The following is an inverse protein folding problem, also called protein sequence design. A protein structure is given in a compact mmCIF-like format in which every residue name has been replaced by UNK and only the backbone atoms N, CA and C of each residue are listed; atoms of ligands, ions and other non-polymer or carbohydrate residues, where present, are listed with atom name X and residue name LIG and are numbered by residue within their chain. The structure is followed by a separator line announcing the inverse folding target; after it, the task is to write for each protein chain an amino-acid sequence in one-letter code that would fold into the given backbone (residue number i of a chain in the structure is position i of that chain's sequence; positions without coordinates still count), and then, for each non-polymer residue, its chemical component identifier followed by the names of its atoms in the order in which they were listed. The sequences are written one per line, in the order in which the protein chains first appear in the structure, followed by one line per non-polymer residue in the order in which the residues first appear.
data_IF_014209242752
#
_entry.id   IF_014209242752
#
_cell.length_a   1.000
_cell.length_b   1.000
_cell.length_c   1.000
_cell.angle_alpha   90.00
_cell.angle_beta   90.00
_cell.angle_gamma   90.00
#
_symmetry.space_group_name_H-M   'P 1'
#
loop_
_entity.id
_entity.type
_entity.pdbx_description
1 polymer ?
#
# COMPACT_ATOMS: atom_id res chain seq x y z
N UNK A 1 12.02 -9.85 -22.11
CA UNK A 1 12.70 -9.37 -20.77
C UNK A 1 12.26 -7.71 -20.55
N UNK A 2 12.95 -6.97 -21.39
CA UNK A 2 12.53 -5.55 -21.22
C UNK A 2 10.96 -4.83 -20.56
N UNK A 3 9.91 -5.90 -21.41
CA UNK A 3 8.26 -5.51 -21.06
C UNK A 3 8.17 -6.25 -19.86
N UNK A 4 8.70 -7.48 -19.78
CA UNK A 4 8.17 -8.46 -18.27
C UNK A 4 8.71 -7.06 -17.73
N UNK A 5 9.41 -6.36 -17.30
CA UNK A 5 10.01 -6.05 -15.66
C UNK A 5 9.27 -4.64 -16.12
N UNK A 6 9.10 -3.86 -17.12
CA UNK A 6 8.27 -2.83 -17.39
C UNK A 6 6.93 -3.18 -16.63
N UNK A 7 6.20 -3.76 -17.06
CA UNK A 7 4.76 -4.62 -16.77
C UNK A 7 4.72 -5.11 -15.16
N UNK A 8 6.26 -5.93 -14.75
CA UNK A 8 6.35 -5.97 -12.95
C UNK A 8 6.53 -4.67 -12.78
N UNK A 9 6.57 -3.43 -12.87
CA UNK A 9 7.49 -2.11 -11.96
C UNK A 9 6.12 -1.64 -11.63
N UNK A 10 5.18 -1.56 -13.44
CA UNK A 10 3.61 -0.90 -12.87
C UNK A 10 2.64 -1.36 -11.77
N UNK A 11 2.93 -3.03 -12.18
CA UNK A 11 1.96 -3.73 -10.98
C UNK A 11 2.28 -3.43 -9.83
N UNK A 12 3.48 -3.47 -9.46
CA UNK A 12 4.29 -3.20 -7.80
C UNK A 12 3.90 -1.63 -7.70
N UNK A 13 3.58 -0.52 -8.74
CA UNK A 13 4.03 0.56 -8.09
C UNK A 13 2.64 0.67 -6.85
N UNK A 14 1.23 0.10 -6.60
CA UNK A 14 0.62 0.40 -5.48
C UNK A 14 0.94 -0.06 -4.17
N UNK A 15 1.96 -1.12 -4.17
CA UNK A 15 2.67 -1.79 -2.68
C UNK A 15 3.85 -0.97 -2.46
N UNK A 16 4.58 -0.22 -3.34
CA UNK A 16 5.53 0.85 -3.26
C UNK A 16 5.21 2.10 -2.54
N UNK A 17 3.90 2.30 -2.51
CA UNK A 17 3.55 4.13 -2.35
C UNK A 17 2.75 3.76 -0.80
N UNK A 18 2.10 2.91 -0.60
CA UNK A 18 1.65 2.68 0.95
C UNK A 18 2.30 3.25 2.21
N UNK A 19 3.65 2.90 2.36
CA UNK A 19 4.87 3.44 3.46
C UNK A 19 5.02 4.94 2.92
N UNK A 20 5.28 5.69 2.05
CA UNK A 20 5.39 6.82 1.63
C UNK A 20 4.14 7.67 1.71
N UNK A 21 3.04 7.02 1.65
CA UNK A 21 1.94 8.03 2.25
C UNK A 21 1.79 7.99 3.59
N UNK A 22 1.86 6.69 4.16
CA UNK A 22 1.59 6.37 5.91
C UNK A 22 2.64 7.59 6.81
N UNK A 23 3.84 7.90 5.69
CA UNK A 23 4.85 9.15 6.48
C UNK A 23 4.08 10.77 6.10
N UNK A 24 3.57 10.83 5.07
CA UNK A 24 2.95 11.95 4.63
C UNK A 24 1.90 12.17 5.78
N UNK A 25 0.96 11.38 6.10
CA UNK A 25 0.15 11.58 6.85
C UNK A 25 -0.57 10.56 8.25
N UNK A 26 0.95 10.55 8.47
CA UNK A 26 0.81 9.91 10.12
C UNK A 26 1.06 10.18 11.06
N UNK A 27 1.66 10.07 12.09
CA UNK A 27 1.77 10.74 13.50
C UNK A 27 0.05 10.53 14.22
N UNK A 28 0.00 11.05 15.30
CA UNK A 28 -0.89 11.26 16.55
C UNK A 28 -0.49 9.45 16.94
N UNK A 29 -2.01 8.50 17.21
CA UNK A 29 -1.62 7.87 17.77
C UNK A 29 -1.18 6.36 17.59
N UNK A 30 0.20 5.96 18.64
CA UNK A 30 0.82 4.79 17.94
C UNK A 30 -0.12 3.55 17.82
N UNK A 31 0.21 2.66 16.71
CA UNK A 31 -0.57 1.72 16.47
C UNK A 31 -0.69 0.28 17.52
N UNK A 32 0.85 0.57 18.55
CA UNK A 32 1.06 -0.69 19.30
C UNK A 32 0.15 -0.38 20.48
N UNK A 33 -0.57 1.27 20.42
CA UNK A 33 -1.13 1.46 21.71
C UNK A 33 -0.12 2.06 23.16
N UNK A 34 0.54 1.69 22.75
CA UNK A 34 2.21 2.02 24.02
C UNK A 34 2.42 0.82 24.52
N UNK A 35 2.03 -0.16 23.96
CA UNK A 35 2.48 -1.64 24.54
C UNK A 35 3.60 -1.92 24.29
N UNK A 36 4.65 -2.80 25.24
CA UNK A 36 5.92 -2.95 25.35
C UNK A 36 5.94 -4.59 25.21
N UNK A 37 6.71 -5.30 24.56
CA UNK A 37 7.18 -6.93 24.43
C UNK A 37 8.10 -7.17 25.91
N UNK A 38 8.41 -8.72 25.76
CA UNK A 38 8.97 -8.49 27.24
C UNK A 38 10.45 -8.59 27.32
N UNK A 39 11.10 -7.85 26.32
CA UNK A 39 12.06 -7.39 26.24
C UNK A 39 11.95 -5.85 27.03
N UNK A 40 10.48 -5.39 27.46
CA UNK A 40 10.82 -3.73 27.43
C UNK A 40 10.51 -3.34 26.54
N UNK A 41 10.78 -3.45 25.59
CA UNK A 41 11.04 -2.06 24.20
C UNK A 41 9.30 -1.89 23.94
N UNK A 42 9.22 -1.00 23.14
CA UNK A 42 7.82 -0.67 22.17
C UNK A 42 7.82 -1.67 21.12
N UNK A 43 6.76 -2.38 20.67
CA UNK A 43 6.27 -3.25 20.09
C UNK A 43 6.39 -2.99 18.51
N UNK A 44 6.01 -2.10 18.51
CA UNK A 44 6.23 -1.62 17.24
C UNK A 44 7.04 0.51 16.73
N UNK A 45 6.75 0.66 18.56
CA UNK A 45 7.44 1.85 18.23
C UNK A 45 6.40 3.37 17.47
N UNK A 46 6.74 4.36 17.99
CA UNK A 46 6.31 5.70 17.70
C UNK A 46 5.82 5.91 16.13
N UNK A 47 6.84 5.26 15.75
CA UNK A 47 6.81 5.78 14.00
C UNK A 47 5.68 5.03 13.53
N UNK A 48 5.28 3.70 13.57
CA UNK A 48 3.82 3.24 13.52
C UNK A 48 2.00 3.80 13.76
N UNK A 49 1.86 4.89 13.02
CA UNK A 49 1.13 5.40 13.72
C UNK A 49 -0.89 4.74 12.88
N UNK A 50 -1.63 4.61 13.67
CA UNK A 50 -3.05 4.49 13.13
C UNK A 50 -3.11 5.15 11.92
N UNK A 51 -3.43 6.57 11.59
CA UNK A 51 -3.00 7.36 11.10
C UNK A 51 -2.60 7.31 9.86
N UNK A 52 -1.24 6.95 9.69
CA UNK A 52 -0.37 6.67 8.83
C UNK A 52 -0.78 5.04 8.32
N UNK A 53 -0.91 4.27 9.04
CA UNK A 53 -1.79 2.93 8.69
C UNK A 53 -2.79 2.46 7.57
N UNK A 54 -3.70 3.51 8.32
CA UNK A 54 -5.20 3.63 7.10
C UNK A 54 -5.00 4.79 5.74
N UNK A 55 -4.02 5.85 6.32
CA UNK A 55 -3.92 6.83 4.99
C UNK A 55 -3.14 6.03 4.12
N UNK A 56 -1.75 5.20 4.72
CA UNK A 56 -0.96 4.37 3.60
C UNK A 56 -2.05 3.42 2.94
N UNK A 57 -2.91 2.48 3.18
CA UNK A 57 -3.75 1.57 2.32
C UNK A 57 -4.83 2.41 1.39
N UNK A 58 -5.16 3.74 2.06
CA UNK A 58 -5.81 4.46 1.06
C UNK A 58 -4.86 5.01 -0.14
N UNK A 59 -3.45 5.35 0.14
CA UNK A 59 -2.53 5.65 -0.82
C UNK A 59 -2.66 5.12 -1.77
N UNK A 60 -2.27 3.86 -1.32
CA UNK A 60 -2.00 2.95 -2.04
C UNK A 60 -3.18 2.47 -3.33
N UNK A 61 -4.45 2.37 -2.56
CA UNK A 61 -5.71 2.42 -3.25
C UNK A 61 -6.10 3.54 -4.32
N UNK A 62 -5.56 4.30 -4.05
CA UNK A 62 -5.50 6.01 -4.98
C UNK A 62 -4.71 5.42 -6.32
N UNK A 63 -3.43 5.17 -5.57
CA UNK A 63 -2.70 5.09 -6.78
C UNK A 63 -3.25 3.78 -7.84
N UNK A 64 -3.66 2.70 -7.29
CA UNK A 64 -3.88 1.68 -8.49
C UNK A 64 -5.45 2.03 -9.03
N UNK A 65 -5.76 3.08 -8.62
CA UNK A 65 -7.23 3.44 -8.91
C UNK A 65 -6.74 4.24 -10.64
N UNK A 66 -5.74 5.31 -9.85
CA UNK A 66 -5.17 6.15 -11.35
C UNK A 66 -4.49 5.00 -12.15
N UNK A 67 -3.76 4.09 -12.25
CA UNK A 67 -2.97 3.19 -12.77
C UNK A 67 -4.14 2.53 -13.47
N UNK A 68 -5.20 2.42 -13.11
CA UNK A 68 -6.31 1.18 -13.98
C UNK A 68 -7.39 2.17 -14.90
N UNK A 69 -7.20 3.91 -14.14
CA UNK A 69 -7.22 4.74 -15.11
C UNK A 69 -6.56 4.93 -16.58
N UNK A 70 -5.79 4.66 -16.25
CA UNK A 70 -4.02 5.24 -17.05
C UNK A 70 -4.11 4.25 -18.49
N UNK A 71 -4.43 2.90 -17.98
CA UNK A 71 -4.47 1.55 -18.40
C UNK A 71 -5.48 1.63 -19.69
N UNK A 72 -6.95 2.42 -19.28
CA UNK A 72 -8.40 2.25 -20.11
C UNK A 72 -7.95 3.51 -20.89
N UNK A 73 -7.21 4.20 -20.72
CA UNK A 73 -6.77 5.29 -21.96
C UNK A 73 -5.76 4.52 -22.49
N UNK A 74 -4.94 4.03 -22.59
CA UNK A 74 -3.79 3.79 -23.41
C UNK A 74 -3.79 2.55 -23.85
N UNK A 75 -5.44 2.10 -23.83
CA UNK A 75 -5.53 0.80 -24.34
C UNK A 75 -4.37 -0.85 -23.87
N UNK A 76 -3.46 -0.43 -22.85
CA UNK A 76 -2.61 -1.66 -21.97
C UNK A 76 -3.31 -2.22 -20.95
N UNK A 77 -3.67 -3.58 -21.01
CA UNK A 77 -4.48 -4.49 -19.93
C UNK A 77 -3.66 -5.37 -18.55
N UNK A 78 -3.22 -4.67 -17.46
CA UNK A 78 -2.80 -5.36 -16.57
C UNK A 78 -3.79 -5.76 -15.29
N UNK A 79 -3.77 -4.70 -14.58
CA UNK A 79 -5.37 -4.49 -14.09
C UNK A 79 -6.28 -4.48 -14.37
N UNK A 80 -6.68 -3.69 -15.55
CA UNK A 80 -7.84 -3.77 -16.47
C UNK A 80 -8.57 -4.74 -16.94
N UNK A 81 -7.42 -6.33 -16.92
CA UNK A 81 -7.81 -7.56 -17.18
C UNK A 81 -8.44 -8.25 -16.15
N UNK A 82 -8.88 -7.59 -15.02
CA UNK A 82 -9.34 -8.09 -13.75
C UNK A 82 -10.62 -7.35 -13.85
N UNK A 83 -11.81 -8.03 -12.97
CA UNK A 83 -13.30 -7.33 -12.77
C UNK A 83 -12.72 -6.41 -11.23
N UNK A 84 -13.47 -5.05 -11.78
CA UNK A 84 -13.38 -4.03 -10.74
C UNK A 84 -13.28 -4.59 -9.48
N UNK A 85 -14.07 -5.75 -8.98
CA UNK A 85 -13.53 -6.06 -7.59
C UNK A 85 -12.61 -6.90 -7.13
N UNK A 86 -12.18 -7.85 -8.04
CA UNK A 86 -10.87 -8.42 -7.85
C UNK A 86 -9.94 -7.44 -7.63
N UNK A 87 -9.67 -6.46 -8.63
CA UNK A 87 -8.61 -5.60 -9.01
C UNK A 87 -8.59 -4.88 -7.83
N UNK A 88 -9.88 -4.56 -7.17
CA UNK A 88 -10.12 -4.00 -5.73
C UNK A 88 -9.46 -4.60 -4.21
N UNK A 89 -9.68 -5.74 -4.55
CA UNK A 89 -9.50 -6.65 -3.04
C UNK A 89 -7.92 -6.96 -3.52
N UNK A 90 -7.32 -6.90 -5.07
CA UNK A 90 -5.67 -7.45 -5.03
C UNK A 90 -5.02 -6.31 -4.34
N UNK A 91 -5.40 -5.03 -4.65
CA UNK A 91 -4.85 -3.81 -4.56
C UNK A 91 -4.56 -4.05 -2.76
N UNK A 92 -6.22 -3.80 -2.31
CA UNK A 92 -6.00 -3.46 -0.99
C UNK A 92 -5.00 -4.35 -0.50
N UNK A 93 -4.92 -6.17 -0.71
CA UNK A 93 -4.09 -7.24 0.21
C UNK A 93 -2.54 -6.71 -0.36
N UNK A 94 -2.87 -5.84 -1.39
CA UNK A 94 -0.92 -5.49 -1.89
C UNK A 94 -0.69 -4.50 -1.09
N UNK A 95 -1.38 -3.86 -0.60
CA UNK A 95 -1.62 -2.05 -0.04
C UNK A 95 -1.31 -2.71 1.67
N UNK A 96 -2.41 -3.32 1.97
CA UNK A 96 -2.15 -3.94 3.63
C UNK A 96 -0.92 -4.80 3.96
N UNK A 97 -0.71 -5.62 2.76
CA UNK A 97 0.47 -6.43 3.15
C UNK A 97 1.75 -5.21 2.93
N UNK A 98 2.16 -4.53 2.19
CA UNK A 98 3.25 -3.64 2.73
C UNK A 98 3.23 -2.46 3.75
N UNK A 99 2.03 -2.22 3.94
CA UNK A 99 2.19 -1.69 5.50
C UNK A 99 2.73 -2.40 6.34
N UNK A 100 1.91 -3.89 6.50
CA UNK A 100 1.71 -4.62 7.68
C UNK A 100 2.98 -5.26 7.98
N UNK A 101 3.41 -5.56 6.52
CA UNK A 101 5.60 -6.43 7.00
C UNK A 101 6.23 -4.70 7.09
N UNK A 102 6.30 -3.69 7.04
CA UNK A 102 6.65 -2.47 7.33
C UNK A 102 6.64 -2.55 8.85
N UNK A 103 5.46 -2.63 9.24
CA UNK A 103 4.82 -2.75 10.76
C UNK A 103 5.87 -3.23 11.68
#
# INVERSE_FOLDING_TARGET
MFNTIVSTLWLLLPTYTPNNFAVLVGGGKPLDFGKTFVDGKRILGDGKTIRGFVGGIVGGLLIANLQYGVEKSLNFQIFSLLTYNEFLFLVFLLSFGAITGDA
#
